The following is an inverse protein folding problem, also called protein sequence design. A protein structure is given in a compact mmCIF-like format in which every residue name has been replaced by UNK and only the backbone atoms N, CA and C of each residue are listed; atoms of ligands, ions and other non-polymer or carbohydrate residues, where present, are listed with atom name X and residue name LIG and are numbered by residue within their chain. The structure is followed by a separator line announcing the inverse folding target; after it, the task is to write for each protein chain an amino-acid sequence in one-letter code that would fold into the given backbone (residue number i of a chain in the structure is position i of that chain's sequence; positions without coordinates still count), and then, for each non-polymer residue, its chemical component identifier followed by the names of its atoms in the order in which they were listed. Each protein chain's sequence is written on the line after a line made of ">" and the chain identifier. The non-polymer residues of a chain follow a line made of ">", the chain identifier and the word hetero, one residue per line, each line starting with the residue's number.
data_IF_625105446584
#
_entry.id   IF_625105446584
#
_cell.length_a   1.000
_cell.length_b   1.000
_cell.length_c   1.000
_cell.angle_alpha   90.00
_cell.angle_beta   90.00
_cell.angle_gamma   90.00
#
_symmetry.space_group_name_H-M   'P 1'
#
loop_
_entity.id
_entity.type
_entity.pdbx_description
1 polymer ?
#
# COMPACT_ATOMS: atom_id res chain seq x y z
N UNK A 1 3.46 23.29 0.90
CA UNK A 1 3.27 23.67 -0.42
C UNK A 1 1.77 24.45 -0.39
N UNK A 2 0.90 25.11 -1.13
CA UNK A 2 -0.15 25.78 -0.99
C UNK A 2 -0.92 25.07 -1.61
N UNK A 3 -1.81 24.89 -1.45
CA UNK A 3 -3.28 24.33 -1.67
C UNK A 3 -3.61 25.32 -2.81
N UNK A 4 -3.62 25.04 -4.03
CA UNK A 4 -4.21 25.97 -4.81
C UNK A 4 -5.78 25.90 -4.81
N UNK A 5 -6.13 27.24 -4.43
CA UNK A 5 -7.77 27.20 -4.75
C UNK A 5 -8.55 26.79 -5.68
N UNK A 6 -9.12 25.73 -6.00
CA UNK A 6 -9.99 25.04 -6.93
C UNK A 6 -9.43 23.77 -7.26
N UNK A 7 -10.34 22.87 -7.21
CA UNK A 7 -10.30 21.43 -7.34
C UNK A 7 -9.00 20.70 -7.01
N UNK A 8 -9.12 19.73 -5.76
CA UNK A 8 -8.27 18.87 -5.38
C UNK A 8 -7.83 17.37 -6.49
N UNK A 9 -6.61 17.90 -7.07
CA UNK A 9 -5.86 17.23 -8.38
C UNK A 9 -5.31 15.42 -8.14
N UNK A 10 -5.08 15.54 -6.27
CA UNK A 10 -4.51 14.49 -6.38
C UNK A 10 -5.22 13.97 -4.90
N UNK A 11 -4.71 12.61 -4.96
CA UNK A 11 -4.88 12.13 -3.78
C UNK A 11 -3.62 11.80 -2.35
N UNK A 12 -3.69 13.19 -1.25
CA UNK A 12 -2.62 12.87 -0.46
C UNK A 12 -2.73 11.44 0.52
N UNK A 13 -1.50 10.32 0.72
CA UNK A 13 -1.71 9.58 1.28
C UNK A 13 -1.07 9.93 2.54
N UNK A 14 -1.46 9.25 4.14
CA UNK A 14 -1.15 9.83 5.07
C UNK A 14 0.08 8.94 5.46
N UNK A 15 1.14 9.35 6.74
CA UNK A 15 2.33 8.30 6.95
C UNK A 15 1.46 7.28 7.19
N UNK A 16 2.33 6.31 7.17
CA UNK A 16 2.35 4.98 7.38
C UNK A 16 1.99 4.71 8.90
N UNK A 17 0.65 4.16 9.15
CA UNK A 17 0.79 3.56 10.36
C UNK A 17 0.43 1.86 10.41
N UNK A 18 1.00 1.41 11.87
CA UNK A 18 -0.01 -0.35 11.86
C UNK A 18 -0.86 -0.84 12.39
N UNK A 19 -0.78 -1.65 11.32
CA UNK A 19 -2.49 -2.55 11.41
C UNK A 19 -2.86 -2.72 12.80
N UNK A 20 -2.10 -3.29 13.61
CA UNK A 20 -1.85 -3.61 14.92
C UNK A 20 -2.09 -2.41 15.86
N UNK A 21 -1.55 -1.20 15.88
CA UNK A 21 -1.50 -0.43 16.45
C UNK A 21 -2.97 0.65 16.32
N UNK A 22 -2.97 0.18 15.35
CA UNK A 22 -4.43 0.83 14.69
C UNK A 22 -5.40 -0.08 15.90
N UNK A 23 -5.97 -1.46 15.67
CA UNK A 23 -6.70 -2.36 16.38
C UNK A 23 -6.65 -2.12 17.79
N UNK A 24 -5.63 -1.86 18.29
CA UNK A 24 -5.02 -1.83 19.58
C UNK A 24 -5.63 -0.35 19.85
N UNK A 25 -6.03 0.15 19.16
CA UNK A 25 -6.08 2.02 19.54
C UNK A 25 -5.21 2.87 19.81
N UNK A 26 -3.68 2.73 19.59
CA UNK A 26 -3.13 3.28 20.61
C UNK A 26 -2.69 4.64 20.02
N UNK A 27 -2.78 5.41 20.94
CA UNK A 27 -3.21 7.13 20.97
C UNK A 27 -2.08 7.72 19.88
N UNK A 28 -1.14 7.60 20.05
CA UNK A 28 0.13 8.14 18.68
C UNK A 28 -0.67 8.07 17.19
N UNK A 29 -1.01 6.49 17.32
CA UNK A 29 -1.91 6.15 15.73
C UNK A 29 -2.78 6.73 15.99
N UNK A 30 -3.69 6.83 16.75
CA UNK A 30 -5.10 6.92 16.51
C UNK A 30 -5.31 8.55 16.06
N UNK A 31 -4.41 9.42 16.34
CA UNK A 31 -3.84 10.91 16.35
C UNK A 31 -3.45 10.98 14.79
N UNK A 32 -2.52 10.18 14.48
CA UNK A 32 -2.03 9.74 12.94
C UNK A 32 -2.99 9.45 11.74
N UNK A 33 -4.60 8.99 12.24
CA UNK A 33 -5.49 9.21 11.22
C UNK A 33 -6.19 10.11 11.03
N UNK A 34 -5.92 10.95 11.78
CA UNK A 34 -6.84 12.15 11.78
C UNK A 34 -6.43 13.05 10.38
N UNK A 35 -7.11 13.50 10.04
CA UNK A 35 -7.49 14.18 8.96
C UNK A 35 -7.86 15.89 9.24
N UNK A 36 -7.17 17.01 8.37
CA UNK A 36 -7.77 18.33 8.69
C UNK A 36 -9.03 18.44 7.94
N UNK A 37 -10.15 18.92 8.23
CA UNK A 37 -11.79 19.42 7.99
C UNK A 37 -11.37 19.72 6.28
N UNK A 38 -10.52 20.19 5.67
CA UNK A 38 -10.12 20.68 4.49
C UNK A 38 -10.07 19.76 3.34
N UNK A 39 -9.18 18.34 4.05
CA UNK A 39 -9.09 17.39 3.66
C UNK A 39 -10.52 16.28 3.23
N UNK A 40 -10.55 16.69 1.26
CA UNK A 40 -11.94 16.04 0.76
C UNK A 40 -11.59 14.63 0.57
N UNK A 41 -10.59 14.28 0.93
CA UNK A 41 -9.99 12.36 0.45
C UNK A 41 -9.11 12.04 1.36
N UNK A 42 -9.47 11.08 2.53
CA UNK A 42 -8.47 10.63 3.17
C UNK A 42 -8.15 9.29 2.60
N UNK A 43 -7.10 9.02 2.37
CA UNK A 43 -6.32 8.15 2.51
C UNK A 43 -5.58 7.82 3.80
N UNK A 44 -5.77 6.89 4.13
CA UNK A 44 -4.53 6.23 5.45
C UNK A 44 -3.92 5.12 4.53
N UNK A 45 -2.51 5.14 5.08
CA UNK A 45 -1.38 4.29 4.70
C UNK A 45 -1.12 2.76 5.87
N UNK A 46 -1.76 1.74 5.31
CA UNK A 46 -1.46 0.91 6.25
C UNK A 46 0.01 -0.14 6.22
N UNK A 47 0.68 -0.50 7.45
CA UNK A 47 2.12 -1.56 7.30
C UNK A 47 0.98 -2.73 8.25
N UNK A 48 1.19 -4.03 7.56
CA UNK A 48 0.84 -5.31 7.68
C UNK A 48 1.88 -6.30 7.97
N UNK A 49 1.58 -7.46 8.59
CA UNK A 49 2.43 -8.93 8.10
C UNK A 49 1.69 -10.02 8.38
N UNK A 50 0.17 -9.67 8.86
CA UNK A 50 -0.64 -10.02 9.09
C UNK A 50 -1.86 -10.22 8.68
N UNK A 51 -3.19 -10.86 8.06
CA UNK A 51 -3.85 -11.22 7.64
C UNK A 51 -5.02 -10.68 8.35
N UNK A 52 -5.30 -11.42 9.23
CA UNK A 52 -6.56 -11.55 10.63
C UNK A 52 -6.49 -9.93 11.19
N UNK A 53 -5.31 -9.25 11.48
CA UNK A 53 -5.41 -7.90 11.96
C UNK A 53 -5.34 -7.29 10.88
N UNK A 54 -5.28 -7.42 9.36
CA UNK A 54 -5.63 -6.65 8.22
C UNK A 54 -6.85 -6.49 8.03
N UNK A 55 -7.96 -7.57 8.06
CA UNK A 55 -8.74 -7.48 8.17
C UNK A 55 -9.75 -6.44 9.47
N UNK A 56 -8.94 -6.86 10.24
CA UNK A 56 -9.97 -6.03 11.54
C UNK A 56 -9.37 -4.39 11.38
N UNK A 57 -8.05 -4.03 11.00
CA UNK A 57 -7.74 -2.58 10.46
C UNK A 57 -8.62 -1.87 9.46
N UNK A 58 -8.93 -2.55 8.61
CA UNK A 58 -9.22 -2.10 7.38
C UNK A 58 -11.14 -2.06 7.54
N UNK A 59 -11.53 -3.04 8.58
CA UNK A 59 -12.87 -2.93 9.04
C UNK A 59 -13.06 -2.17 9.83
N UNK A 60 -12.08 -1.57 10.72
CA UNK A 60 -12.39 -0.51 11.78
C UNK A 60 -12.21 0.92 10.77
N UNK A 61 -11.54 0.88 9.63
CA UNK A 61 -10.97 2.16 8.87
C UNK A 61 -12.90 2.36 8.29
N UNK A 62 -13.38 1.48 7.67
CA UNK A 62 -14.66 1.54 7.51
C UNK A 62 -15.73 1.62 8.37
N UNK A 63 -16.38 1.08 9.89
CA UNK A 63 -17.12 1.11 10.32
C UNK A 63 -17.05 2.39 10.82
N UNK A 64 -15.92 3.05 11.32
CA UNK A 64 -15.65 4.33 12.01
C UNK A 64 -15.51 5.24 11.13
N UNK A 65 -15.49 5.02 9.72
CA UNK A 65 -15.61 6.51 9.21
C UNK A 65 -13.71 6.91 9.05
N UNK A 66 -12.83 6.26 9.16
CA UNK A 66 -11.56 6.72 9.25
C UNK A 66 -11.13 7.58 8.06
N UNK A 67 -11.02 6.38 7.10
CA UNK A 67 -10.71 7.29 5.41
C UNK A 67 -11.70 6.92 4.45
N UNK A 68 -11.24 7.22 3.53
CA UNK A 68 -12.00 7.17 1.80
C UNK A 68 -11.07 6.29 1.30
N UNK A 69 -10.05 5.43 1.37
CA UNK A 69 -9.28 4.75 0.72
C UNK A 69 -8.32 4.32 1.44
N UNK A 70 -7.38 2.86 1.48
CA UNK A 70 -6.66 2.38 1.95
C UNK A 70 -5.66 1.88 1.37
N UNK A 71 -4.49 2.52 1.71
CA UNK A 71 -2.83 1.79 0.69
C UNK A 71 -2.70 0.83 1.86
N UNK A 72 -1.88 0.04 1.31
CA UNK A 72 -0.98 -0.81 1.74
C UNK A 72 0.84 -1.15 1.39
N UNK A 73 1.13 -0.88 2.56
CA UNK A 73 2.66 -0.68 2.37
C UNK A 73 3.38 -1.99 2.09
N UNK A 74 4.13 -2.49 1.52
CA UNK A 74 4.66 -3.54 0.65
C UNK A 74 6.43 -2.47 0.16
N UNK A 75 6.32 -1.47 0.28
CA UNK A 75 7.57 -1.22 -0.27
C UNK A 75 8.33 -0.38 0.87
N UNK A 76 8.18 -0.46 2.08
CA UNK A 76 9.48 -0.33 3.40
C UNK A 76 10.82 -1.26 3.13
N UNK A 77 11.42 -0.15 2.73
CA UNK A 77 12.93 -1.32 2.90
C UNK A 77 13.75 -0.96 4.21
N UNK A 78 13.37 -0.62 5.23
CA UNK A 78 13.77 -0.38 6.47
C UNK A 78 13.99 -1.92 7.31
N UNK A 79 15.56 -2.42 7.38
CA UNK A 79 15.74 -3.10 7.93
C UNK A 79 14.91 -3.94 9.26
N UNK A 80 14.51 -3.06 10.20
CA UNK A 80 13.28 -3.05 11.42
C UNK A 80 12.28 -4.05 10.47
N UNK A 81 11.76 -3.22 9.49
CA UNK A 81 10.11 -3.78 9.01
C UNK A 81 10.90 -4.99 8.10
N UNK A 82 11.73 -5.58 7.09
CA UNK A 82 12.06 -6.23 6.63
C UNK A 82 12.91 -7.59 6.95
N UNK A 83 13.42 -7.23 7.73
CA UNK A 83 13.87 -8.62 8.86
C UNK A 83 12.65 -9.55 9.69
N UNK A 84 11.48 -8.46 9.96
CA UNK A 84 9.77 -9.14 10.46
C UNK A 84 9.11 -9.59 9.63
N UNK A 85 10.12 -9.47 8.13
CA UNK A 85 9.12 -10.58 7.06
C UNK A 85 8.15 -9.57 6.44
N UNK A 86 8.17 -8.03 6.62
CA UNK A 86 7.12 -7.34 6.21
C UNK A 86 7.64 -6.17 4.93
N UNK A 87 6.93 -4.85 4.67
CA UNK A 87 7.89 -4.25 3.71
C UNK A 87 7.87 -4.94 2.64
N UNK A 88 8.94 -4.43 2.02
CA UNK A 88 9.55 -4.87 0.73
C UNK A 88 9.95 -6.41 0.53
N UNK A 89 9.85 -7.08 1.80
CA UNK A 89 10.33 -8.10 1.90
C UNK A 89 9.17 -9.07 1.72
N UNK A 90 8.17 -8.70 1.75
CA UNK A 90 6.68 -9.29 2.02
C UNK A 90 6.19 -9.73 0.89
N UNK A 91 5.99 -9.16 -0.49
CA UNK A 91 5.32 -10.04 -1.46
C UNK A 91 6.58 -11.16 -1.72
N UNK A 92 7.68 -11.51 -1.33
CA UNK A 92 8.39 -12.32 -2.09
C UNK A 92 7.70 -13.66 -0.88
N UNK A 93 6.81 -13.48 -0.05
CA UNK A 93 5.84 -14.48 0.65
C UNK A 93 4.73 -14.81 -0.18
N UNK A 94 4.58 -15.16 -1.53
CA UNK A 94 3.45 -14.46 -2.22
C UNK A 94 1.92 -15.16 -1.13
N UNK A 95 2.01 -16.20 -0.86
CA UNK A 95 0.80 -16.99 -0.29
C UNK A 95 -0.13 -15.98 1.11
N UNK A 96 1.22 -15.04 1.98
CA UNK A 96 0.37 -14.41 2.83
C UNK A 96 0.47 -12.99 2.28
N UNK A 97 1.28 -12.62 0.87
CA UNK A 97 0.64 -11.56 0.46
C UNK A 97 -0.75 -11.36 -0.29
N UNK A 98 -0.82 -12.31 -0.82
CA UNK A 98 -2.34 -12.52 -0.75
C UNK A 98 -3.24 -12.91 -0.51
N UNK A 99 -3.22 -13.30 1.21
CA UNK A 99 -3.96 -13.66 1.98
C UNK A 99 -4.41 -11.71 2.47
N UNK A 100 -3.17 -11.46 2.84
CA UNK A 100 -3.18 -9.82 3.38
C UNK A 100 -4.04 -9.18 1.79
N UNK A 101 -4.05 -9.07 0.63
CA UNK A 101 -4.56 -7.98 0.33
C UNK A 101 -6.04 -8.39 0.13
N UNK A 102 -6.16 -10.16 0.15
CA UNK A 102 -7.53 -10.11 -0.08
C UNK A 102 -8.43 -10.10 1.58
N UNK A 103 -7.57 -9.95 2.28
CA UNK A 103 -8.34 -9.72 3.74
C UNK A 103 -8.49 -8.07 3.92
N UNK A 104 -8.13 -6.86 3.30
CA UNK A 104 -8.41 -5.59 3.21
C UNK A 104 -9.48 -5.57 2.60
N UNK A 105 -9.31 -6.48 1.35
CA UNK A 105 -10.46 -6.01 -0.20
C UNK A 105 -11.89 -6.67 0.90
N UNK A 106 -11.64 -7.46 1.25
CA UNK A 106 -13.06 -8.21 1.76
C UNK A 106 -13.56 -7.60 2.88
N UNK A 107 -12.48 -6.37 3.51
CA UNK A 107 -12.96 -5.89 4.78
C UNK A 107 -13.96 -4.69 4.41
N UNK A 108 -13.54 -4.37 2.79
CA UNK A 108 -14.33 -2.75 2.15
C UNK A 108 -15.17 -3.39 1.33
N UNK A 109 -15.07 -5.11 1.51
CA UNK A 109 -16.86 -5.21 0.70
C UNK A 109 -18.27 -4.53 1.01
N UNK A 110 -18.74 -4.01 -0.40
CA UNK A 110 -19.89 -3.45 -0.22
C UNK A 110 -20.05 -2.13 0.11
N UNK A 111 -18.75 -1.19 0.29
CA UNK A 111 -18.35 -0.17 0.66
C UNK A 111 -17.92 0.38 -1.12
N UNK A 112 -17.49 2.05 -0.78
CA UNK A 112 -16.78 2.77 -2.01
C UNK A 112 -15.56 3.09 -1.24
N UNK A 113 -14.78 2.20 -0.05
CA UNK A 113 -13.79 2.42 0.01
C UNK A 113 -12.61 1.56 -0.59
N UNK A 114 -12.21 2.34 -1.59
CA UNK A 114 -11.27 1.25 -2.30
C UNK A 114 -9.85 0.77 -1.66
N UNK A 115 -9.03 -0.65 -1.61
CA UNK A 115 -8.03 -0.85 -1.18
C UNK A 115 -6.61 -1.10 -2.91
N UNK A 116 -5.66 0.29 -2.21
CA UNK A 116 -4.62 0.23 -3.09
C UNK A 116 -3.57 -0.38 -2.34
N UNK A 117 -2.23 -1.20 -2.96
CA UNK A 117 -1.02 -1.59 -2.72
C UNK A 117 0.01 -0.36 -3.70
N UNK A 118 1.39 -0.57 -2.99
CA UNK A 118 2.30 -0.09 -3.10
C UNK A 118 3.83 -1.05 -3.05
N UNK A 119 4.26 -0.85 -3.96
CA UNK A 119 5.65 -2.25 -3.62
C UNK A 119 6.93 -1.42 -4.57
N UNK A 120 7.96 -2.58 -4.33
CA UNK A 120 9.19 -2.28 -5.24
C UNK A 120 9.28 -3.12 -5.96
N UNK A 121 10.04 -3.05 -6.84
CA UNK A 121 10.65 -4.39 -7.48
C UNK A 121 10.90 -5.82 -6.96
N UNK A 122 11.49 -5.70 -6.01
CA UNK A 122 11.79 -6.71 -5.34
C UNK A 122 12.73 -6.32 -4.14
N UNK A 123 13.37 -7.09 -3.77
CA UNK A 123 14.42 -6.92 -2.60
C UNK A 123 15.94 -6.58 -2.76
N UNK A 124 16.22 -7.10 -4.39
CA UNK A 124 17.71 -7.14 -4.69
C UNK A 124 17.66 -7.76 -5.70
N UNK A 125 18.37 -7.52 -6.97
CA UNK A 125 18.34 -7.80 -8.87
C UNK A 125 18.41 -8.98 -8.71
N UNK A 126 18.49 -10.30 -7.90
CA UNK A 126 18.33 -11.56 -7.56
C UNK A 126 16.94 -11.94 -7.44
N UNK A 127 16.07 -11.56 -6.64
CA UNK A 127 15.03 -11.49 -6.46
C UNK A 127 13.96 -10.22 -6.67
N UNK A 128 13.33 -10.20 -7.80
CA UNK A 128 12.34 -9.31 -8.06
C UNK A 128 11.27 -10.20 -7.77
N UNK A 129 10.17 -9.22 -8.00
CA UNK A 129 9.17 -9.98 -6.94
C UNK A 129 7.68 -8.86 -7.78
N UNK A 130 7.86 -7.87 -8.05
CA UNK A 130 6.65 -6.64 -8.74
C UNK A 130 5.97 -7.66 -9.57
N UNK A 131 6.08 -8.07 -10.63
CA UNK A 131 5.17 -9.09 -11.77
C UNK A 131 4.14 -9.69 -10.66
N UNK A 132 5.00 -10.85 -9.93
CA UNK A 132 3.88 -11.50 -8.87
C UNK A 132 2.93 -10.91 -8.22
N UNK A 133 3.43 -10.05 -7.73
CA UNK A 133 2.62 -9.24 -6.82
C UNK A 133 1.92 -8.34 -7.27
N UNK A 134 1.91 -7.54 -8.32
CA UNK A 134 0.89 -6.78 -9.27
C UNK A 134 -0.50 -7.83 -9.61
N UNK A 135 0.01 -8.84 -10.10
CA UNK A 135 -0.73 -9.77 -10.98
C UNK A 135 -1.79 -10.61 -9.47
N UNK A 136 -0.59 -10.83 -8.32
CA UNK A 136 -2.11 -11.32 -7.49
C UNK A 136 -2.77 -10.22 -6.84
N UNK A 137 -2.08 -8.95 -6.78
CA UNK A 137 -3.13 -7.77 -6.17
C UNK A 137 -4.48 -7.94 -7.02
N UNK A 138 -4.03 -7.78 -8.12
CA UNK A 138 -5.26 -7.25 -9.33
C UNK A 138 -6.08 -8.77 -8.99
N UNK A 139 -5.71 -9.89 -8.81
CA UNK A 139 -6.52 -11.49 -8.67
C UNK A 139 -7.65 -10.85 -7.25
N UNK A 140 -6.57 -10.24 -5.79
CA UNK A 140 -7.37 -10.25 -4.93
C UNK A 140 -7.92 -8.71 -5.01
N UNK A 141 -8.32 -8.44 -6.00
CA UNK A 141 -9.32 -7.28 -6.09
C UNK A 141 -8.84 -5.97 -5.48
N UNK A 142 -7.16 -5.62 -5.97
CA UNK A 142 -7.08 -4.34 -5.40
C UNK A 142 -7.58 -3.42 -6.70
N UNK A 143 -8.00 -2.37 -6.12
CA UNK A 143 -8.01 -1.15 -6.75
C UNK A 143 -7.29 -0.43 -7.95
N UNK A 144 -5.68 -0.59 -7.51
CA UNK A 144 -4.72 0.03 -8.28
C UNK A 144 -3.28 -0.82 -7.64
N UNK A 145 -2.68 -1.03 -8.15
CA UNK A 145 -1.04 -1.12 -7.96
C UNK A 145 -0.19 -0.05 -7.66
N UNK A 146 0.37 0.88 -7.09
CA UNK A 146 1.57 1.16 -7.29
C UNK A 146 3.24 0.90 -7.20
N UNK A 147 3.69 0.86 -8.24
CA UNK A 147 5.50 0.41 -8.28
C UNK A 147 6.99 1.72 -7.89
N UNK A 148 7.44 1.53 -7.10
CA UNK A 148 8.45 2.18 -6.78
C UNK A 148 9.61 1.31 -7.67
N UNK A 149 10.11 2.12 -8.87
CA UNK A 149 10.89 1.42 -9.65
C UNK A 149 12.62 0.94 -9.20
N UNK A 150 12.84 1.17 -8.24
CA UNK A 150 13.57 0.21 -7.37
C UNK A 150 13.78 -0.70 -6.20
N UNK A 151 14.68 -1.22 -6.33
CA UNK A 151 14.77 -2.45 -5.25
C UNK A 151 15.37 -2.41 -3.99
N UNK A 152 14.62 -3.38 -2.83
CA UNK A 152 14.86 -2.82 -1.49
C UNK A 152 16.03 -2.05 -1.32
N UNK A 153 17.23 -3.15 -1.57
CA UNK A 153 18.74 -3.00 -1.73
C UNK A 153 19.29 -1.44 -2.09
N UNK A 154 18.70 -1.16 -2.93
CA UNK A 154 18.88 0.32 -3.62
C UNK A 154 18.20 1.41 -3.01
N UNK A 155 17.61 1.13 -1.98
CA UNK A 155 16.65 2.06 -1.13
C UNK A 155 16.18 3.60 -2.01
N UNK A 156 17.26 4.56 -2.13
CA UNK A 156 17.16 5.64 -2.87
C UNK A 156 18.35 5.47 -3.49
N UNK A 157 19.51 5.12 -4.03
CA UNK A 157 20.23 5.31 -4.76
C UNK A 157 19.84 4.86 -6.18
N UNK A 158 20.79 5.01 -6.76
CA UNK A 158 21.13 5.05 -8.70
C UNK A 158 19.51 5.42 -8.92
N UNK A 159 19.49 5.23 -10.76
CA UNK A 159 17.95 5.69 -11.45
C UNK A 159 17.13 4.84 -10.58
N UNK A 160 15.82 4.87 -10.57
CA UNK A 160 14.49 3.93 -11.48
C UNK A 160 14.61 3.56 -12.29
N UNK A 161 14.11 2.32 -12.30
CA UNK A 161 14.28 1.42 -13.66
C UNK A 161 12.71 1.07 -14.38
N UNK A 162 12.52 2.26 -15.00
CA UNK A 162 10.82 2.59 -15.36
C UNK A 162 10.42 1.44 -16.30
N UNK A 163 11.59 0.93 -16.99
CA UNK A 163 11.21 -0.62 -17.58
C UNK A 163 10.20 -1.68 -17.05
N UNK A 164 10.69 -1.40 -15.27
CA UNK A 164 9.74 -2.24 -15.15
C UNK A 164 8.66 -1.99 -14.68
N UNK A 165 8.19 -0.39 -14.63
CA UNK A 165 6.55 -0.15 -14.34
C UNK A 165 6.32 -0.38 -15.92
N UNK A 166 6.48 -0.46 -16.60
CA UNK A 166 6.43 -0.89 -18.45
C UNK A 166 5.76 -2.75 -18.26
N UNK A 167 7.07 -3.55 -17.68
CA UNK A 167 6.50 -4.53 -17.53
C UNK A 167 5.59 -4.86 -16.46
N UNK A 168 4.83 -4.26 -16.06
CA UNK A 168 4.35 -4.68 -14.79
C UNK A 168 2.64 -4.28 -15.04
N UNK A 169 2.92 -3.49 -15.83
CA UNK A 169 1.76 -2.69 -16.77
C UNK A 169 1.08 -3.44 -17.86
N UNK A 170 2.16 -4.32 -17.92
CA UNK A 170 1.37 -5.31 -19.51
C UNK A 170 1.17 -6.93 -18.56
N UNK A 171 1.85 -6.89 -17.42
CA UNK A 171 1.04 -7.86 -16.68
C UNK A 171 0.07 -7.94 -16.19
N UNK A 172 -0.34 -6.70 -15.60
CA UNK A 172 -1.70 -6.25 -15.06
C UNK A 172 -2.67 -5.30 -15.65
N UNK A 173 -3.55 -6.05 -15.94
CA UNK A 173 -4.50 -5.05 -17.54
C UNK A 173 -5.34 -4.76 -16.93
N UNK A 174 -6.64 -5.06 -15.96
CA UNK A 174 -7.55 -5.25 -15.45
C UNK A 174 -7.74 -3.31 -14.39
N UNK A 175 -6.67 -2.92 -14.00
CA UNK A 175 -6.21 -2.30 -12.66
C UNK A 175 -5.49 -1.63 -13.24
N UNK A 176 -5.37 -0.11 -12.82
CA UNK A 176 -4.37 0.77 -12.75
C UNK A 176 -3.03 1.01 -12.25
N UNK A 177 -1.85 1.03 -12.82
CA UNK A 177 -0.56 0.86 -12.78
C UNK A 177 -0.37 2.18 -12.36
N UNK A 178 0.51 2.81 -11.40
CA UNK A 178 0.92 3.61 -11.02
C UNK A 178 2.54 3.70 -10.79
N UNK A 179 3.44 4.59 -11.78
CA UNK A 179 4.88 4.48 -11.39
C UNK A 179 5.46 5.77 -10.59
N UNK A 180 6.19 5.00 -9.41
CA UNK A 180 7.13 6.05 -8.96
C UNK A 180 8.46 5.88 -8.90
N UNK A 181 9.39 7.00 -8.76
CA UNK A 181 10.74 7.33 -8.54
C UNK A 181 11.70 8.34 -9.48
N UNK A 182 12.23 9.15 -9.10
CA UNK A 182 12.84 9.89 -9.79
C UNK A 182 11.73 11.09 -10.69
#
# INVERSE_FOLDING_TARGET
>A
EEARAGTVSGLYVCEMVTARALVERHPVTMHMTTFAPQDSQRSLQLYTVDPATTYDAAKMIVDEDLADHIDINFGCPVPKVTRRGGGAALPYKRRRFSQIVAAAVRATEGTSVPVTVKFRIGIDDAHHTHIDAGRIAEQEGAAAVALHARTAAQRYSGTADWDQIARLKEAVTSIPVLGNGD
#
